data_IF_449437709353
#
_entry.id   IF_449437709353
#
_cell.length_a   1.000
_cell.length_b   1.000
_cell.length_c   1.000
_cell.angle_alpha   90.00
_cell.angle_beta   90.00
_cell.angle_gamma   90.00
#
_symmetry.space_group_name_H-M   'P 1'
#
loop_
_entity.id
_entity.type
_entity.pdbx_description
1 polymer ?
#
# COMPACT_ATOMS: atom_id res chain seq x y z
N UNK A 1 3.90 16.54 29.66
CA UNK A 1 3.39 16.07 28.20
C UNK A 1 3.99 16.50 26.97
N UNK A 2 4.63 17.46 26.34
CA UNK A 2 5.64 17.77 25.94
C UNK A 2 6.73 16.26 25.99
N UNK A 3 7.77 15.80 27.08
CA UNK A 3 8.81 15.74 26.91
C UNK A 3 8.02 13.35 26.77
N UNK A 4 6.89 13.57 27.15
CA UNK A 4 6.20 11.82 27.06
C UNK A 4 5.37 11.67 25.49
N UNK A 5 5.57 12.40 24.62
CA UNK A 5 5.37 12.89 22.90
C UNK A 5 6.36 12.87 22.63
N UNK A 6 6.98 14.04 22.93
CA UNK A 6 9.19 13.64 22.26
C UNK A 6 9.50 12.31 22.36
N UNK A 7 9.33 11.21 23.41
CA UNK A 7 9.75 10.27 24.18
C UNK A 7 9.38 9.28 22.99
N UNK A 8 7.77 9.26 22.15
CA UNK A 8 6.99 8.76 21.97
C UNK A 8 7.30 8.90 20.24
N UNK A 9 7.58 9.54 19.92
CA UNK A 9 8.30 9.92 18.42
C UNK A 9 9.99 9.18 18.49
N UNK A 10 10.56 9.65 19.61
CA UNK A 10 11.98 9.32 19.56
C UNK A 10 12.03 8.03 19.53
N UNK A 11 11.10 6.84 19.94
CA UNK A 11 10.87 5.95 20.40
C UNK A 11 10.89 5.10 19.15
N UNK A 12 9.84 5.93 18.32
CA UNK A 12 9.35 4.75 16.64
C UNK A 12 10.84 5.03 15.91
N UNK A 13 11.47 6.77 16.17
CA UNK A 13 12.53 6.59 14.97
C UNK A 13 13.95 5.64 15.75
N UNK A 14 14.02 5.55 16.97
CA UNK A 14 14.75 4.32 17.40
C UNK A 14 14.57 2.78 17.13
N UNK A 15 13.23 2.37 16.93
CA UNK A 15 12.71 1.23 16.26
C UNK A 15 13.19 1.46 14.59
N UNK A 16 12.69 2.17 13.84
CA UNK A 16 12.79 2.34 12.26
C UNK A 16 14.38 2.07 12.30
N UNK A 17 15.36 2.93 13.08
CA UNK A 17 16.88 3.25 13.15
C UNK A 17 17.74 1.89 12.76
N UNK A 18 16.89 1.20 14.19
CA UNK A 18 17.21 -0.17 14.69
C UNK A 18 17.14 -1.28 13.84
N UNK A 19 15.73 -0.84 12.53
CA UNK A 19 15.71 -2.15 11.81
C UNK A 19 16.02 -1.95 10.27
N UNK A 20 16.60 -0.15 10.08
CA UNK A 20 17.21 -0.58 9.25
C UNK A 20 19.24 -0.56 9.61
N UNK A 21 19.57 -0.57 10.71
CA UNK A 21 20.86 -0.73 11.25
C UNK A 21 20.91 -2.63 11.19
N UNK A 22 20.07 -2.98 10.99
CA UNK A 22 19.80 -4.80 11.38
C UNK A 22 19.80 -5.14 10.12
N UNK A 23 19.13 -4.95 9.23
CA UNK A 23 19.54 -5.16 7.42
C UNK A 23 20.08 -4.22 6.41
N UNK A 24 20.70 -3.84 6.95
CA UNK A 24 21.68 -2.97 6.25
C UNK A 24 22.81 -3.94 6.11
N UNK A 25 23.60 -4.01 7.40
CA UNK A 25 24.70 -4.64 7.56
C UNK A 25 24.26 -6.13 7.11
N UNK A 26 22.92 -6.69 7.05
CA UNK A 26 22.92 -8.08 6.40
C UNK A 26 22.87 -8.08 4.98
N UNK A 27 22.57 -7.21 4.00
CA UNK A 27 22.55 -6.80 2.79
C UNK A 27 24.10 -6.79 2.29
N UNK A 28 25.18 -5.92 3.26
CA UNK A 28 26.59 -5.60 2.49
C UNK A 28 26.68 -6.94 2.82
N UNK A 29 27.16 -7.69 4.42
CA UNK A 29 28.16 -9.08 4.33
C UNK A 29 27.32 -9.85 3.33
N UNK A 30 26.29 -9.81 3.00
CA UNK A 30 25.98 -10.74 1.85
C UNK A 30 26.51 -10.72 0.63
N UNK A 31 26.28 -9.29 0.13
CA UNK A 31 27.12 -8.67 -1.22
C UNK A 31 28.64 -9.06 -1.07
N UNK A 32 29.53 -8.73 0.01
CA UNK A 32 30.85 -8.95 0.60
C UNK A 32 31.10 -10.35 -0.08
N UNK A 33 30.33 -11.22 0.74
CA UNK A 33 30.67 -12.60 1.12
C UNK A 33 30.31 -13.78 -0.65
N UNK A 34 29.59 -13.33 -1.25
CA UNK A 34 28.39 -13.76 -2.21
C UNK A 34 30.04 -14.02 -3.56
N UNK A 35 29.99 -14.94 -4.01
CA UNK A 35 30.76 -15.55 -5.02
C UNK A 35 30.46 -14.98 -6.61
N UNK A 36 30.63 -13.91 -6.69
CA UNK A 36 29.98 -12.73 -8.15
C UNK A 36 31.14 -13.29 -8.87
N UNK A 37 30.69 -14.26 -10.22
CA UNK A 37 31.40 -13.75 -11.49
C UNK A 37 30.71 -12.51 -11.97
N UNK A 38 31.95 -11.74 -12.63
CA UNK A 38 31.17 -10.45 -12.83
C UNK A 38 30.88 -10.65 -14.29
N UNK A 39 31.75 -11.72 -14.84
CA UNK A 39 32.00 -11.72 -16.47
C UNK A 39 30.97 -13.08 -17.13
N UNK A 40 30.15 -13.40 -16.23
CA UNK A 40 28.70 -14.59 -17.13
C UNK A 40 27.80 -13.34 -17.56
N UNK A 41 27.77 -12.69 -18.69
CA UNK A 41 26.39 -12.09 -19.33
C UNK A 41 25.14 -13.01 -19.39
N UNK A 42 25.07 -14.60 -19.19
CA UNK A 42 23.98 -15.42 -19.47
C UNK A 42 23.46 -15.15 -17.43
N UNK A 43 23.72 -15.32 -16.80
CA UNK A 43 23.17 -14.22 -15.59
C UNK A 43 22.40 -13.69 -15.23
N UNK A 44 22.71 -12.21 -16.20
CA UNK A 44 21.78 -11.25 -16.12
C UNK A 44 20.43 -10.95 -17.27
N UNK A 45 20.53 -12.27 -17.85
CA UNK A 45 19.70 -12.47 -18.98
C UNK A 45 18.30 -12.70 -18.08
N UNK A 46 17.02 -12.26 -18.50
CA UNK A 46 15.41 -12.36 -17.91
C UNK A 46 15.17 -14.21 -18.56
N UNK A 47 15.12 -15.22 -17.27
CA UNK A 47 15.07 -16.14 -17.37
C UNK A 47 13.62 -16.57 -18.70
N UNK A 48 13.76 -17.26 -19.39
CA UNK A 48 12.75 -17.73 -20.18
C UNK A 48 12.60 -19.13 -20.64
N UNK A 49 12.78 -20.23 -19.21
CA UNK A 49 12.61 -21.41 -19.46
C UNK A 49 13.85 -22.25 -20.25
N UNK A 50 14.96 -21.69 -20.23
CA UNK A 50 16.23 -22.06 -21.19
C UNK A 50 16.60 -21.81 -22.58
N UNK A 51 15.45 -20.57 -22.75
CA UNK A 51 15.35 -20.57 -23.87
C UNK A 51 16.01 -18.49 -24.16
N UNK A 52 17.07 -18.36 -25.33
CA UNK A 52 17.39 -17.11 -24.91
C UNK A 52 16.58 -15.79 -25.33
N UNK A 53 16.41 -15.03 -24.35
CA UNK A 53 15.31 -14.26 -24.77
C UNK A 53 15.09 -13.38 -25.56
N UNK A 54 13.94 -13.41 -25.82
CA UNK A 54 14.28 -12.35 -27.61
C UNK A 54 13.09 -11.46 -27.37
N UNK A 55 13.05 -10.16 -28.37
CA UNK A 55 12.31 -9.30 -27.87
C UNK A 55 11.88 -8.61 -26.83
N UNK A 56 10.78 -7.44 -27.26
CA UNK A 56 10.40 -6.65 -26.06
C UNK A 56 9.64 -7.39 -25.16
N UNK A 57 9.22 -7.79 -23.80
CA UNK A 57 8.46 -8.41 -22.74
C UNK A 57 7.09 -7.63 -23.26
N UNK A 58 6.00 -8.37 -24.12
CA UNK A 58 4.85 -7.32 -24.01
C UNK A 58 4.50 -7.47 -22.86
N UNK A 59 3.93 -6.38 -22.42
CA UNK A 59 3.41 -6.17 -20.91
C UNK A 59 1.86 -5.83 -21.61
N UNK A 60 0.99 -6.34 -21.20
CA UNK A 60 -0.12 -6.17 -21.32
C UNK A 60 -0.71 -5.34 -20.11
N UNK A 61 -0.93 -4.66 -19.90
CA UNK A 61 -1.69 -3.89 -18.38
C UNK A 61 -2.92 -4.27 -18.45
N UNK A 62 -3.40 -4.62 -18.04
CA UNK A 62 -4.83 -5.86 -17.26
C UNK A 62 -4.97 -4.48 -16.62
N UNK A 63 -6.00 -3.30 -17.19
CA UNK A 63 -6.98 -2.38 -16.93
C UNK A 63 -8.00 -3.00 -15.95
N UNK A 64 -7.97 -4.15 -15.70
CA UNK A 64 -8.94 -4.67 -14.09
C UNK A 64 -8.55 -4.13 -12.92
N UNK A 65 -7.15 -4.25 -12.69
CA UNK A 65 -6.51 -4.01 -11.78
C UNK A 65 -7.07 -2.62 -10.92
N UNK A 66 -6.84 -1.36 -12.39
CA UNK A 66 -7.39 0.25 -11.67
C UNK A 66 -8.55 0.46 -10.82
N UNK A 67 -9.37 -0.38 -11.25
CA UNK A 67 -11.05 -0.21 -10.29
C UNK A 67 -10.99 -0.20 -9.48
N UNK A 68 -10.33 -1.59 -8.89
CA UNK A 68 -9.55 -2.36 -7.69
C UNK A 68 -9.04 -0.60 -6.50
N UNK A 69 -7.85 0.11 -7.45
CA UNK A 69 -7.07 0.62 -6.66
C UNK A 69 -8.23 2.22 -6.38
N UNK A 70 -8.55 2.55 -7.71
CA UNK A 70 -9.86 3.69 -7.13
C UNK A 70 -10.84 2.99 -5.96
N UNK A 71 -10.92 2.26 -5.87
CA UNK A 71 -12.10 1.92 -4.82
C UNK A 71 -11.15 1.74 -3.44
N UNK A 72 -9.91 1.64 -3.47
CA UNK A 72 -9.21 1.18 -2.06
C UNK A 72 -8.84 2.96 -1.16
N UNK A 73 -8.21 3.43 -2.75
CA UNK A 73 -8.19 5.21 -2.56
C UNK A 73 -9.25 5.92 -1.78
N UNK A 74 -10.40 5.58 -2.29
CA UNK A 74 -11.88 6.48 -1.92
C UNK A 74 -12.12 5.33 0.01
N UNK A 75 -11.64 4.04 -0.13
CA UNK A 75 -11.95 3.90 0.80
C UNK A 75 -10.80 4.50 2.24
N UNK A 76 -9.96 4.36 1.76
CA UNK A 76 -8.84 4.64 2.39
C UNK A 76 -8.97 6.24 3.01
N UNK A 77 -9.73 7.23 2.40
CA UNK A 77 -10.10 8.23 2.69
C UNK A 77 -11.37 8.39 3.56
N UNK A 78 -12.16 7.35 3.06
CA UNK A 78 -13.56 6.75 3.83
C UNK A 78 -13.28 6.98 5.84
N UNK A 79 -11.96 5.74 5.94
CA UNK A 79 -11.29 5.35 6.90
C UNK A 79 -10.92 6.43 8.01
N UNK A 80 -10.14 7.22 7.08
CA UNK A 80 -9.45 8.69 8.02
C UNK A 80 -10.76 9.22 8.63
N UNK A 81 -12.09 9.75 8.05
CA UNK A 81 -12.91 10.39 8.03
C UNK A 81 -13.57 9.49 9.14
N UNK A 82 -13.56 8.17 9.14
CA UNK A 82 -14.33 7.01 10.39
C UNK A 82 -13.53 7.68 11.64
N UNK A 83 -12.06 7.32 11.38
CA UNK A 83 -11.20 7.36 12.45
C UNK A 83 -11.32 8.90 13.46
N UNK A 84 -11.33 10.19 12.60
CA UNK A 84 -11.63 11.07 13.16
C UNK A 84 -12.44 11.81 14.28
N UNK A 85 -13.84 10.66 13.53
CA UNK A 85 -15.45 10.59 14.17
C UNK A 85 -15.19 10.04 14.90
N UNK A 86 -14.63 8.53 14.96
CA UNK A 86 -14.78 8.15 15.92
C UNK A 86 -13.39 7.93 17.29
N UNK A 87 -12.59 8.91 17.12
CA UNK A 87 -11.50 9.51 18.28
C UNK A 87 -12.53 10.82 19.19
N UNK A 88 -14.07 11.10 18.82
CA UNK A 88 -14.57 12.13 19.13
C UNK A 88 -16.11 12.07 19.54
N UNK A 89 -16.23 10.76 19.38
CA UNK A 89 -17.44 10.10 19.45
C UNK A 89 -18.34 10.53 20.06
N UNK A 90 -17.79 10.28 21.70
CA UNK A 90 -18.70 10.50 22.91
C UNK A 90 -18.36 11.82 23.33
N UNK A 91 -17.71 12.85 22.88
CA UNK A 91 -17.55 14.02 23.34
C UNK A 91 -18.93 15.39 22.08
N UNK A 92 -18.76 14.27 20.85
CA UNK A 92 -19.55 15.16 20.31
C UNK A 92 -21.21 15.23 20.51
N UNK A 93 -22.01 16.33 20.33
CA UNK A 93 -24.12 16.11 20.71
C UNK A 93 -24.51 14.97 19.39
N UNK A 94 -25.06 14.39 20.00
CA UNK A 94 -25.75 13.15 19.19
C UNK A 94 -26.62 13.37 17.95
N UNK A 95 -26.49 14.89 17.69
CA UNK A 95 -27.22 15.47 16.44
C UNK A 95 -26.14 15.42 15.20
N UNK A 96 -24.87 15.45 15.55
CA UNK A 96 -23.60 15.88 14.88
C UNK A 96 -23.24 14.47 14.27
N UNK A 97 -24.23 13.46 14.54
CA UNK A 97 -23.51 11.73 14.17
C UNK A 97 -24.80 11.49 12.93
N UNK A 98 -25.62 11.94 12.87
CA UNK A 98 -26.28 12.32 11.83
C UNK A 98 -25.42 12.83 10.66
N UNK A 99 -25.30 13.74 9.95
CA UNK A 99 -24.68 13.97 8.93
C UNK A 99 -23.23 13.21 8.40
N UNK A 100 -22.87 12.67 9.18
CA UNK A 100 -21.70 11.56 9.52
C UNK A 100 -22.34 10.79 8.57
N UNK A 101 -22.97 9.66 9.54
CA UNK A 101 -23.52 8.58 8.90
C UNK A 101 -24.16 8.87 7.64
N UNK A 102 -24.82 9.78 7.24
CA UNK A 102 -25.23 10.57 5.97
C UNK A 102 -23.84 10.43 4.83
N UNK A 103 -23.09 10.97 5.09
CA UNK A 103 -21.89 10.72 4.32
C UNK A 103 -21.31 9.51 4.38
N UNK A 104 -21.13 8.64 4.96
CA UNK A 104 -20.72 7.19 5.25
C UNK A 104 -21.87 6.25 3.88
N UNK A 105 -22.95 6.88 4.19
CA UNK A 105 -24.14 6.33 3.05
C UNK A 105 -23.92 6.40 2.15
N UNK A 106 -23.81 7.27 1.39
CA UNK A 106 -23.18 8.07 0.44
C UNK A 106 -22.09 7.17 -0.38
N UNK A 107 -20.99 7.52 0.59
CA UNK A 107 -19.47 7.00 0.18
C UNK A 107 -19.89 5.38 0.16
N UNK A 108 -20.53 4.55 0.82
CA UNK A 108 -20.68 2.86 0.86
C UNK A 108 -21.46 2.78 -0.28
N UNK A 109 -22.30 3.45 -0.34
CA UNK A 109 -23.41 3.25 -1.94
C UNK A 109 -22.96 3.38 -3.52
N UNK A 110 -21.87 4.40 -3.00
CA UNK A 110 -20.78 4.80 -4.14
C UNK A 110 -19.99 3.66 -4.76
N UNK A 111 -19.24 3.08 -3.19
CA UNK A 111 -18.29 1.82 -3.38
C UNK A 111 -19.52 0.36 -3.65
N UNK A 112 -20.45 0.06 -3.47
CA UNK A 112 -21.16 -0.70 -3.37
C UNK A 112 -21.36 -0.68 -5.02
N UNK A 113 -21.29 0.09 -5.70
CA UNK A 113 -21.96 0.05 -7.53
C UNK A 113 -20.99 0.34 -7.67
N UNK A 114 -19.95 0.65 -7.71
CA UNK A 114 -18.48 0.91 -8.28
C UNK A 114 -18.15 -1.18 -8.31
N UNK A 115 -18.42 -1.93 -7.47
CA UNK A 115 -17.50 -3.19 -7.21
C UNK A 115 -19.05 -3.81 -7.81
N UNK A 116 -20.55 -3.99 -8.17
CA UNK A 116 -21.30 -4.15 -8.76
C UNK A 116 -20.52 -4.11 -10.51
N UNK A 117 -20.47 -3.10 -10.57
CA UNK A 117 -19.55 -2.73 -12.08
C UNK A 117 -18.29 -3.70 -12.64
N UNK A 118 -17.71 -3.93 -11.28
CA UNK A 118 -16.54 -4.41 -11.69
C UNK A 118 -17.27 -6.05 -12.69
N UNK A 119 -18.47 -6.24 -12.08
CA UNK A 119 -18.35 -7.46 -12.24
C UNK A 119 -19.43 -8.01 -13.32
N UNK A 120 -19.23 -6.66 -14.62
CA UNK A 120 -19.64 -6.96 -15.78
C UNK A 120 -18.77 -6.78 -16.75
N UNK A 121 -18.05 -8.38 -16.97
CA UNK A 121 -17.02 -8.44 -17.89
C UNK A 121 -16.89 -7.84 -19.63
N UNK A 122 -18.13 -7.06 -19.81
CA UNK A 122 -18.07 -6.46 -21.25
C UNK A 122 -17.22 -5.61 -21.43
N UNK A 123 -17.18 -4.45 -20.34
CA UNK A 123 -16.42 -3.29 -20.63
C UNK A 123 -15.65 -2.98 -20.46
N UNK A 124 -14.68 -4.11 -20.25
CA UNK A 124 -13.34 -4.46 -20.63
C UNK A 124 -12.30 -5.40 -20.87
#
# INVERSE_FOLDING_TARGET
MVGETVAGYSNVLFMFGFAVLALAPALVVSRMISPRTKNNPVKFLPMECGQVPSGAGRTHFMMQYYAYILMFVIFDVMAIFLYAWGSTLFDLPKEATLPILAFLGIMFAAMAFALYQTKRKNIW
#
